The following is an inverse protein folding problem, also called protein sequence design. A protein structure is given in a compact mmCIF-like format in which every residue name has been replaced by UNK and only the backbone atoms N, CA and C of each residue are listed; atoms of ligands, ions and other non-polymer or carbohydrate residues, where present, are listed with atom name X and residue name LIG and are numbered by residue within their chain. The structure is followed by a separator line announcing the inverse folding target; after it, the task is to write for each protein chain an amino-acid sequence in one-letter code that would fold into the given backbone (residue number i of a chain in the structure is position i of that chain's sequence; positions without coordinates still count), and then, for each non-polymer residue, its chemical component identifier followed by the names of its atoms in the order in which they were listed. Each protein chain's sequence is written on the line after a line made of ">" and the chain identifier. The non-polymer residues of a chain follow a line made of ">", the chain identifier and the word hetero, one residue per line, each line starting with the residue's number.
data_IF_025570618177
#
_entry.id   IF_025570618177
#
_cell.length_a   1.000
_cell.length_b   1.000
_cell.length_c   1.000
_cell.angle_alpha   90.00
_cell.angle_beta   90.00
_cell.angle_gamma   90.00
#
_symmetry.space_group_name_H-M   'P 1'
#
loop_
_entity.id
_entity.type
_entity.pdbx_description
1 polymer ?
#
# COMPACT_ATOMS: atom_id res chain seq x y z
N UNK A 1 2.68 23.98 9.44
CA UNK A 1 3.79 24.32 8.48
C UNK A 1 4.84 23.38 8.53
N UNK A 2 5.24 22.51 7.65
CA UNK A 2 6.11 21.55 7.65
C UNK A 2 6.26 21.08 6.45
N UNK A 3 7.25 20.80 5.63
CA UNK A 3 7.54 20.36 4.24
C UNK A 3 7.16 18.99 4.03
N UNK A 4 6.75 17.85 4.04
CA UNK A 4 6.43 16.45 4.01
C UNK A 4 7.19 15.51 4.11
N UNK A 5 7.72 14.93 4.51
CA UNK A 5 9.54 14.51 4.14
C UNK A 5 8.97 13.78 2.78
N UNK A 6 9.95 13.38 1.79
CA UNK A 6 9.64 12.40 0.54
C UNK A 6 8.76 11.34 1.33
N UNK A 7 9.47 10.48 1.92
CA UNK A 7 8.58 9.20 2.37
C UNK A 7 7.36 9.83 2.55
N UNK A 8 6.45 10.87 3.05
CA UNK A 8 5.06 11.00 3.62
C UNK A 8 4.68 11.87 2.51
N UNK A 9 5.10 12.35 1.70
CA UNK A 9 4.52 12.72 -0.30
C UNK A 9 4.50 11.55 -0.74
N UNK A 10 5.54 10.41 -0.56
CA UNK A 10 5.17 8.85 -1.56
C UNK A 10 4.28 7.92 -0.89
N UNK A 11 4.38 7.93 0.02
CA UNK A 11 3.18 7.19 0.87
C UNK A 11 1.98 7.75 0.38
N UNK A 12 1.46 9.46 0.60
CA UNK A 12 0.06 10.03 -0.06
C UNK A 12 0.11 9.64 -1.34
N UNK A 13 0.99 9.74 -2.47
CA UNK A 13 1.06 9.47 -3.53
C UNK A 13 0.12 7.74 -3.68
N UNK A 14 0.97 7.19 -3.49
CA UNK A 14 0.61 5.54 -3.42
C UNK A 14 -0.28 5.51 -2.79
N UNK A 15 -0.96 5.60 -1.92
CA UNK A 15 -2.18 5.53 -1.32
C UNK A 15 -3.48 6.37 -2.06
N UNK A 16 -3.30 7.45 -2.63
CA UNK A 16 -4.40 8.17 -4.04
C UNK A 16 -4.10 7.59 -4.95
N UNK A 17 -3.26 6.68 -5.59
CA UNK A 17 -3.10 6.11 -6.87
C UNK A 17 -3.15 4.79 -6.40
N UNK A 18 -3.33 3.91 -5.03
CA UNK A 18 -3.28 2.74 -4.62
C UNK A 18 -4.00 1.35 -5.77
N UNK A 19 -4.71 2.10 -6.47
CA UNK A 19 -5.63 0.75 -7.57
C UNK A 19 -4.68 1.49 -9.26
N UNK A 20 -4.06 2.39 -9.23
CA UNK A 20 -3.11 2.53 -10.48
C UNK A 20 -1.89 1.40 -9.86
N UNK A 21 -1.63 0.43 -10.94
CA UNK A 21 -0.68 -0.28 -10.88
C UNK A 21 1.12 0.63 -10.97
N UNK A 22 1.04 1.16 -10.05
CA UNK A 22 1.60 2.59 -10.02
C UNK A 22 3.10 1.58 -9.82
N UNK A 23 4.14 1.87 -11.10
CA UNK A 23 5.72 1.05 -11.35
C UNK A 23 6.45 1.88 -10.62
N UNK A 24 7.55 1.58 -10.37
CA UNK A 24 8.26 2.32 -9.71
C UNK A 24 8.98 3.70 -10.73
N UNK A 25 9.19 3.58 -11.93
CA UNK A 25 9.52 4.34 -13.36
C UNK A 25 8.09 5.77 -13.06
N UNK A 26 6.89 5.08 -13.41
CA UNK A 26 6.02 6.40 -13.15
C UNK A 26 6.19 7.49 -12.42
N UNK A 27 5.87 6.37 -10.61
CA UNK A 27 6.20 7.03 -9.56
C UNK A 27 7.24 8.17 -9.44
N UNK A 28 8.76 7.23 -10.13
CA UNK A 28 10.23 8.53 -10.03
C UNK A 28 9.33 9.52 -10.76
N UNK A 29 8.96 9.24 -12.08
CA UNK A 29 8.61 10.75 -12.79
C UNK A 29 7.47 11.47 -12.10
N UNK A 30 6.58 11.37 -11.70
CA UNK A 30 5.93 12.28 -11.02
C UNK A 30 6.47 12.95 -9.94
N UNK A 31 7.81 12.41 -9.05
CA UNK A 31 8.10 13.26 -8.35
C UNK A 31 9.62 13.76 -8.91
N UNK A 32 9.43 13.88 -10.16
CA UNK A 32 11.07 14.38 -11.06
C UNK A 32 12.21 13.84 -10.88
N UNK A 33 12.57 12.49 -10.78
CA UNK A 33 13.75 12.17 -10.33
C UNK A 33 13.61 10.26 -11.18
N UNK A 34 14.60 10.28 -11.37
CA UNK A 34 15.00 8.81 -11.83
C UNK A 34 14.79 7.81 -11.08
N UNK A 35 14.28 6.51 -11.46
CA UNK A 35 14.29 5.78 -10.74
C UNK A 35 15.75 4.82 -9.87
N UNK A 36 16.72 5.16 -10.32
CA UNK A 36 17.78 4.87 -9.70
C UNK A 36 18.08 6.25 -8.26
N UNK A 37 17.37 7.21 -8.72
CA UNK A 37 17.38 8.57 -7.67
C UNK A 37 16.36 8.54 -6.39
N UNK A 38 15.45 7.73 -6.57
CA UNK A 38 14.26 7.53 -5.99
C UNK A 38 14.79 6.06 -4.84
N UNK A 39 15.04 5.29 -5.72
CA UNK A 39 16.33 3.63 -5.17
C UNK A 39 16.95 4.25 -4.28
N UNK A 40 17.84 5.09 -4.54
CA UNK A 40 19.25 5.52 -3.39
C UNK A 40 18.44 6.45 -2.16
N UNK A 41 17.61 7.49 -2.76
CA UNK A 41 16.81 7.89 -1.54
C UNK A 41 16.02 7.39 -0.87
N UNK A 42 15.24 6.04 -0.64
CA UNK A 42 14.53 5.54 0.19
C UNK A 42 15.52 4.30 0.41
N UNK A 43 16.54 4.27 0.34
CA UNK A 43 17.57 3.13 0.84
C UNK A 43 17.93 4.15 2.16
N UNK A 44 18.46 5.39 1.90
CA UNK A 44 19.36 6.26 2.80
C UNK A 44 17.71 6.44 3.90
N UNK A 45 16.75 6.56 3.68
CA UNK A 45 15.66 5.68 4.23
C UNK A 45 15.38 4.55 5.23
N UNK A 46 16.25 3.58 5.22
CA UNK A 46 16.06 2.33 5.06
C UNK A 46 14.85 1.58 5.03
N UNK A 47 14.32 2.04 3.62
CA UNK A 47 13.25 1.40 2.78
C UNK A 47 13.94 1.52 1.10
N UNK A 48 12.00 0.70 0.96
CA UNK A 48 12.72 0.78 -0.56
C UNK A 48 10.99 0.96 -1.30
N UNK A 49 10.74 1.25 -2.82
CA UNK A 49 9.74 1.12 -3.58
C UNK A 49 8.28 0.23 -2.99
N UNK A 50 9.23 -1.39 -2.93
CA UNK A 50 8.29 -2.14 -2.61
C UNK A 50 7.53 -1.78 -1.63
N UNK A 51 8.48 -1.68 -0.38
CA UNK A 51 7.93 -1.63 1.39
C UNK A 51 7.55 -0.16 1.61
N UNK A 52 7.19 0.71 0.90
CA UNK A 52 6.63 2.04 0.69
C UNK A 52 4.82 1.84 0.14
N UNK A 53 5.12 1.00 -0.92
CA UNK A 53 4.26 0.20 -1.96
C UNK A 53 3.17 -0.61 -1.12
N UNK A 54 3.75 -1.77 -0.42
CA UNK A 54 3.03 -2.39 0.51
C UNK A 54 2.71 -1.78 1.83
N UNK A 55 3.25 -0.48 2.78
CA UNK A 55 2.60 -0.23 3.50
C UNK A 55 1.35 1.05 3.11
N UNK A 56 1.26 1.27 2.08
CA UNK A 56 0.32 2.23 1.13
C UNK A 56 -1.03 0.97 0.95
N UNK A 57 -0.90 -0.09 0.67
CA UNK A 57 -1.95 -1.17 0.17
C UNK A 57 -2.25 -1.15 1.42
N UNK A 58 -1.25 -1.92 2.85
CA UNK A 58 -1.67 -2.47 4.64
C UNK A 58 -2.81 -0.96 4.64
N UNK A 59 -2.40 0.24 4.39
CA UNK A 59 -3.16 1.62 5.09
C UNK A 59 -4.52 1.43 4.52
N UNK A 60 -4.47 1.44 3.18
CA UNK A 60 -5.91 1.31 2.17
C UNK A 60 -6.46 0.00 2.52
N UNK A 61 -6.02 -1.01 2.98
CA UNK A 61 -6.75 -2.50 3.16
C UNK A 61 -7.44 -2.42 4.49
N UNK A 62 -6.73 -1.81 5.72
CA UNK A 62 -7.08 -1.96 6.90
C UNK A 62 -8.07 -0.64 6.92
N UNK A 63 -8.19 0.07 6.31
CA UNK A 63 -9.23 1.23 6.39
C UNK A 63 -10.48 0.96 5.74
N UNK A 64 -10.66 0.19 4.63
CA UNK A 64 -11.49 -0.84 3.83
C UNK A 64 -12.38 -1.71 4.65
N UNK A 65 -11.52 -2.40 5.65
CA UNK A 65 -12.28 -3.64 6.79
C UNK A 65 -12.93 -2.52 8.02
N UNK A 66 -11.95 -1.65 8.72
CA UNK A 66 -12.48 -0.63 9.61
C UNK A 66 -13.54 0.00 9.49
N UNK A 67 -13.30 0.86 8.56
CA UNK A 67 -14.28 2.13 7.95
C UNK A 67 -15.15 1.90 7.19
N UNK A 68 -14.88 1.00 5.98
CA UNK A 68 -15.97 0.31 5.57
C UNK A 68 -16.61 -0.48 5.52
N UNK A 69 -15.98 -1.24 6.07
CA UNK A 69 -16.98 -2.63 6.61
C UNK A 69 -16.74 -3.83 5.76
N UNK A 70 -16.05 -3.60 4.51
CA UNK A 70 -15.69 -4.49 2.91
C UNK A 70 -15.23 -6.28 3.42
N UNK A 71 -16.01 -6.66 2.46
CA UNK A 71 -16.00 -8.31 2.43
C UNK A 71 -14.13 -8.12 2.27
N UNK A 72 -13.58 -10.22 2.45
CA UNK A 72 -12.52 -10.11 1.53
C UNK A 72 -12.15 -9.60 0.36
N UNK A 73 -13.58 -9.97 -0.40
CA UNK A 73 -13.55 -9.93 -1.56
C UNK A 73 -13.35 -8.82 -2.32
N UNK A 74 -14.43 -7.97 -1.48
CA UNK A 74 -14.52 -6.87 -2.06
C UNK A 74 -13.04 -5.68 -1.76
N UNK A 75 -12.66 -5.93 -0.66
CA UNK A 75 -10.93 -5.35 -0.70
C UNK A 75 -9.84 -5.75 -1.52
N UNK A 76 -10.04 -7.17 -2.10
CA UNK A 76 -9.14 -7.84 -2.78
C UNK A 76 -9.13 -7.02 -4.33
N UNK A 77 -10.75 -7.23 -4.55
CA UNK A 77 -11.13 -6.29 -5.84
C UNK A 77 -10.94 -5.04 -5.67
N UNK A 78 -10.76 -3.97 -4.83
CA UNK A 78 -10.92 -2.78 -4.75
C UNK A 78 -9.10 -2.54 -5.43
N UNK A 79 -8.01 -3.34 -4.60
CA UNK A 79 -6.76 -3.06 -4.47
C UNK A 79 -6.21 -4.29 -6.11
N UNK A 80 -6.85 -4.76 -6.61
CA UNK A 80 -6.79 -4.85 -7.87
C UNK A 80 -6.07 -6.50 -8.12
N UNK A 81 -6.66 -6.99 -7.16
CA UNK A 81 -6.00 -8.52 -6.83
C UNK A 81 -7.04 -9.45 -7.51
N UNK A 82 -6.54 -10.19 -9.20
CA UNK A 82 -7.76 -10.94 -9.61
C UNK A 82 -7.72 -12.33 -9.02
N UNK A 83 -6.47 -12.31 -7.83
CA UNK A 83 -6.15 -14.14 -7.60
C UNK A 83 -6.52 -14.03 -6.06
N UNK A 84 -7.74 -14.43 -5.34
CA UNK A 84 -7.70 -14.29 -4.01
C UNK A 84 -6.91 -15.04 -3.32
N UNK A 85 -6.19 -15.91 -3.85
CA UNK A 85 -4.51 -16.59 -2.99
C UNK A 85 -3.26 -15.38 -3.30
N UNK A 86 -3.21 -15.14 -4.44
CA UNK A 86 -2.31 -13.57 -4.39
C UNK A 86 -2.47 -12.93 -3.07
N UNK A 87 -3.97 -12.37 -3.15
CA UNK A 87 -3.93 -11.10 -2.37
C UNK A 87 -3.54 -11.77 -0.69
N UNK A 88 -4.63 -13.14 -0.09
CA UNK A 88 -4.33 -13.46 0.87
C UNK A 88 -2.46 -13.62 1.12
N UNK A 89 -1.61 -13.98 0.46
CA UNK A 89 -0.34 -13.92 0.54
C UNK A 89 0.40 -12.70 0.76
N UNK A 90 0.15 -11.68 -0.14
CA UNK A 90 0.74 -10.17 0.21
C UNK A 90 -0.06 -9.90 1.34
N UNK A 91 -1.38 -9.77 1.63
CA UNK A 91 -2.44 -9.19 2.57
C UNK A 91 -1.35 -9.51 4.03
N UNK A 92 -1.06 -11.09 4.23
CA UNK A 92 -0.16 -11.70 5.06
C UNK A 92 1.34 -10.90 5.41
N UNK A 93 1.89 -10.45 4.19
CA UNK A 93 3.14 -9.92 4.19
C UNK A 93 3.33 -8.60 4.39
N UNK A 94 2.21 -8.05 4.67
CA UNK A 94 2.26 -6.44 4.70
C UNK A 94 1.60 -6.62 6.26
N UNK A 95 0.63 -7.22 6.60
CA UNK A 95 -0.18 -6.96 8.26
C UNK A 95 0.53 -8.43 8.97
N UNK A 96 1.18 -9.10 8.65
CA UNK A 96 1.91 -9.90 9.70
C UNK A 96 0.32 -11.33 9.91
N UNK A 97 -1.06 -10.76 9.28
CA UNK A 97 -2.48 -11.46 9.82
C UNK A 97 -2.63 -11.71 8.36
N UNK A 98 -3.74 -13.25 8.30
CA UNK A 98 -4.95 -12.81 7.26
C UNK A 98 -5.76 -12.47 6.97
N UNK A 99 -6.11 -12.01 5.75
CA UNK A 99 -7.79 -11.13 5.31
C UNK A 99 -8.69 -11.28 6.33
N UNK A 100 -9.14 -12.63 6.59
CA UNK A 100 -10.14 -13.60 6.62
C UNK A 100 -10.04 -12.88 8.87
N UNK A 101 -8.76 -13.01 9.10
CA UNK A 101 -8.72 -12.83 10.96
C UNK A 101 -8.84 -11.19 11.17
N UNK A 102 -8.27 -10.17 10.17
CA UNK A 102 -8.59 -9.02 9.96
C UNK A 102 -9.61 -8.80 10.14
N UNK A 103 -10.57 -9.18 9.04
CA UNK A 103 -12.04 -8.94 9.03
C UNK A 103 -12.78 -9.22 9.95
N UNK A 104 -12.34 -10.30 11.07
CA UNK A 104 -13.22 -10.89 11.66
C UNK A 104 -13.06 -9.87 12.92
N UNK A 105 -11.74 -9.34 13.28
CA UNK A 105 -11.30 -8.45 14.51
C UNK A 105 -12.80 -7.51 14.12
N UNK A 106 -12.54 -6.30 13.09
CA UNK A 106 -13.28 -5.31 12.88
C UNK A 106 -14.64 -5.64 12.57
N UNK A 107 -15.61 -6.81 12.42
CA UNK A 107 -16.66 -6.71 12.69
C UNK A 107 -17.53 -6.64 13.41
N UNK A 108 -15.90 -7.10 14.96
CA UNK A 108 -17.02 -7.45 16.41
C UNK A 108 -17.51 -6.33 17.21
N UNK A 109 -16.77 -4.77 16.49
CA UNK A 109 -16.79 -3.72 17.36
C UNK A 109 -18.13 -2.51 16.95
#
# INVERSE_FOLDING_TARGET
>A
GMQASLLDRLHQHLRDNVREAASLEQVAQAFAMSPATLKRKLHKHGTSFQAQHDLARKHVALYLYQIKGMSNEAVADYLNFNDPANFRRSFKRWTGSTPTLIQRLFNFD
#
